data_IF_766108255437
#
_entry.id   IF_766108255437
#
_cell.length_a   1.000
_cell.length_b   1.000
_cell.length_c   1.000
_cell.angle_alpha   90.00
_cell.angle_beta   90.00
_cell.angle_gamma   90.00
#
_symmetry.space_group_name_H-M   'P 1'
#
loop_
_entity.id
_entity.type
_entity.pdbx_description
1 polymer ?
#
# COMPACT_ATOMS: atom_id res chain seq x y z
N UNK A 1 0.82 8.70 -18.46
CA UNK A 1 1.59 9.54 -16.98
C UNK A 1 1.92 8.54 -16.52
N UNK A 2 3.13 8.64 -15.86
CA UNK A 2 2.89 7.64 -14.38
C UNK A 2 1.49 7.56 -13.55
N UNK A 3 1.64 6.30 -13.20
CA UNK A 3 0.29 5.81 -12.43
C UNK A 3 1.05 6.35 -11.24
N UNK A 4 -0.44 7.02 -10.61
CA UNK A 4 -1.17 7.52 -8.97
C UNK A 4 -1.15 6.12 -8.29
N UNK A 5 -0.52 6.03 -7.41
CA UNK A 5 -0.78 4.71 -6.16
C UNK A 5 -0.77 5.69 -4.57
N UNK A 6 -1.46 4.75 -3.93
CA UNK A 6 -1.49 5.13 -2.39
C UNK A 6 -0.45 3.91 -1.92
N UNK A 7 0.40 4.69 -0.99
CA UNK A 7 1.16 3.16 0.18
C UNK A 7 0.36 2.59 1.15
N UNK A 8 0.16 1.73 1.29
CA UNK A 8 -0.57 0.91 2.54
C UNK A 8 0.60 -0.16 3.56
N UNK A 9 1.15 0.26 4.64
CA UNK A 9 2.04 -0.08 5.15
C UNK A 9 0.93 -0.73 7.05
N UNK A 10 1.53 -1.80 7.42
CA UNK A 10 0.99 -1.90 8.90
C UNK A 10 2.59 -1.92 9.67
N UNK A 11 2.39 -1.65 10.53
CA UNK A 11 3.51 -1.02 11.86
C UNK A 11 3.79 -0.95 12.85
N UNK A 12 3.85 -1.77 13.67
CA UNK A 12 3.81 -2.09 15.40
C UNK A 12 4.76 -0.93 16.01
N UNK A 13 5.16 -0.04 15.50
CA UNK A 13 6.30 0.68 16.11
C UNK A 13 6.49 2.27 14.94
N UNK A 14 6.98 3.36 15.22
CA UNK A 14 7.36 4.28 14.73
C UNK A 14 8.58 4.45 13.51
N UNK A 15 9.48 2.96 14.21
CA UNK A 15 10.73 3.26 13.59
C UNK A 15 10.90 2.32 12.09
N UNK A 16 9.06 1.20 11.87
CA UNK A 16 9.01 0.06 11.03
C UNK A 16 8.27 1.09 10.25
N UNK A 17 7.51 1.99 10.73
CA UNK A 17 6.69 2.31 10.07
C UNK A 17 7.36 3.62 9.35
N UNK A 18 8.40 4.49 9.78
CA UNK A 18 9.50 4.91 8.76
C UNK A 18 10.36 3.92 8.09
N UNK A 19 10.92 2.90 8.48
CA UNK A 19 11.42 2.46 7.35
C UNK A 19 10.76 1.53 5.93
N UNK A 20 9.26 0.97 6.46
CA UNK A 20 8.17 0.67 5.33
C UNK A 20 8.14 1.68 4.77
N UNK A 21 7.52 2.88 5.06
CA UNK A 21 7.41 4.21 3.63
C UNK A 21 8.45 3.97 3.32
N UNK A 22 9.37 4.62 3.71
CA UNK A 22 11.11 4.69 2.84
C UNK A 22 11.17 3.26 1.63
N UNK A 23 10.92 2.71 1.81
CA UNK A 23 11.03 1.22 0.65
C UNK A 23 9.60 1.27 -0.06
N UNK A 24 8.15 1.63 0.42
CA UNK A 24 7.42 1.68 -0.86
C UNK A 24 8.32 3.12 -1.80
N UNK A 25 8.40 4.21 -0.68
CA UNK A 25 8.81 5.29 -1.78
C UNK A 25 9.86 4.77 -2.82
N UNK A 26 10.93 4.11 -2.32
CA UNK A 26 12.04 3.31 -3.30
C UNK A 26 11.40 2.82 -4.11
N UNK A 27 10.56 1.49 -3.72
CA UNK A 27 9.41 0.85 -5.19
C UNK A 27 9.01 1.70 -6.15
N UNK A 28 8.28 2.30 -5.63
CA UNK A 28 7.37 3.18 -6.27
C UNK A 28 8.18 4.52 -7.60
N UNK A 29 9.11 4.76 -7.06
CA UNK A 29 10.23 5.07 -8.05
C UNK A 29 10.58 3.79 -8.92
N UNK A 30 11.10 3.20 -8.34
CA UNK A 30 11.65 2.04 -9.27
C UNK A 30 10.87 1.80 -10.33
N UNK A 31 9.69 1.58 -10.19
CA UNK A 31 8.05 0.96 -10.91
C UNK A 31 7.79 1.87 -11.53
N UNK A 32 8.02 3.49 -11.87
CA UNK A 32 7.74 4.47 -12.94
C UNK A 32 6.33 5.19 -11.82
N UNK A 33 6.00 4.86 -10.94
CA UNK A 33 4.79 5.48 -10.15
C UNK A 33 5.19 6.80 -9.23
N UNK A 34 3.94 7.43 -9.17
CA UNK A 34 3.88 8.51 -8.28
C UNK A 34 2.92 8.04 -6.95
N UNK A 35 3.67 8.16 -6.02
CA UNK A 35 2.96 7.68 -4.43
C UNK A 35 2.61 9.24 -3.55
N UNK A 36 1.33 8.62 -3.82
CA UNK A 36 0.62 10.59 -3.98
C UNK A 36 0.21 10.52 -1.82
N UNK A 37 0.21 9.37 -1.32
CA UNK A 37 -0.49 9.39 -0.01
C UNK A 37 0.71 7.78 0.82
N UNK A 38 0.26 8.08 2.16
CA UNK A 38 0.89 6.10 2.73
C UNK A 38 0.23 6.42 4.04
N UNK A 39 -0.63 5.11 3.66
CA UNK A 39 -1.55 4.83 5.04
C UNK A 39 -0.82 4.15 5.74
N UNK A 40 -0.56 4.38 7.10
CA UNK A 40 0.41 3.32 8.16
C UNK A 40 -0.62 3.07 9.06
N UNK A 41 -1.20 2.11 9.29
CA UNK A 41 -1.69 0.81 10.05
C UNK A 41 -1.38 0.63 11.30
N UNK A 42 -1.79 0.91 12.36
CA UNK A 42 -1.17 0.24 13.86
C UNK A 42 -1.59 -0.27 15.13
N UNK A 43 -2.79 -1.06 14.52
CA UNK A 43 -3.26 -1.76 15.45
C UNK A 43 -4.05 -2.55 14.37
N UNK A 44 -5.38 -3.27 14.77
CA UNK A 44 -6.48 -4.28 14.17
C UNK A 44 -7.26 -3.44 14.53
N UNK A 45 -7.37 -2.35 14.25
CA UNK A 45 -8.96 -1.35 14.01
C UNK A 45 -8.84 -1.38 12.22
N UNK A 46 -8.22 -1.25 11.90
CA UNK A 46 -7.93 -1.53 10.02
C UNK A 46 -8.34 0.32 9.83
N UNK A 47 -8.47 1.00 10.83
CA UNK A 47 -9.04 2.65 10.29
C UNK A 47 -7.85 3.33 9.16
N UNK A 48 -7.07 2.86 8.83
CA UNK A 48 -6.13 3.80 8.15
C UNK A 48 -6.10 2.62 6.85
N UNK A 49 -6.49 1.80 6.58
CA UNK A 49 -7.18 0.81 5.74
C UNK A 49 -8.42 1.26 5.07
N UNK A 50 -9.35 1.54 5.73
CA UNK A 50 -10.72 1.88 4.99
C UNK A 50 -10.77 3.78 4.99
N UNK A 51 -9.79 4.53 5.61
CA UNK A 51 -9.36 5.77 5.53
C UNK A 51 -8.97 5.67 3.59
N UNK A 52 -8.11 4.90 3.14
CA UNK A 52 -7.56 4.61 2.30
C UNK A 52 -8.57 4.29 1.48
N UNK A 53 -9.20 3.83 1.39
CA UNK A 53 -10.34 3.16 0.42
C UNK A 53 -11.32 4.07 0.21
N UNK A 54 -11.51 5.03 1.44
CA UNK A 54 -12.49 5.64 0.99
C UNK A 54 -12.32 6.93 -0.14
N UNK A 55 -10.57 7.15 -0.32
CA UNK A 55 -9.98 8.00 -0.85
C UNK A 55 -9.90 7.52 -2.07
N UNK A 56 -9.29 5.75 -2.60
CA UNK A 56 -9.55 5.28 -3.71
C UNK A 56 -11.01 5.21 -4.22
N UNK A 57 -12.48 5.20 -4.01
CA UNK A 57 -13.45 5.56 -3.94
C UNK A 57 -13.60 6.99 -5.41
N UNK A 58 -12.75 8.11 -4.80
CA UNK A 58 -12.67 9.46 -5.17
C UNK A 58 -11.92 9.32 -6.41
N UNK A 59 -11.46 8.33 -6.71
CA UNK A 59 -10.39 8.30 -8.40
C UNK A 59 -8.79 9.10 -8.41
N UNK A 60 -8.68 9.08 -6.35
CA UNK A 60 -7.49 10.27 -6.23
C UNK A 60 -6.12 9.56 -6.42
N UNK A 61 -5.94 7.72 -6.73
CA UNK A 61 -5.34 7.30 -6.99
C UNK A 61 -6.06 5.87 -7.78
N UNK A 62 -4.69 5.32 -8.37
CA UNK A 62 -5.56 4.73 -9.57
C UNK A 62 -5.14 2.68 -9.26
N UNK A 63 -4.18 2.67 -7.94
CA UNK A 63 -3.78 1.25 -6.78
C UNK A 63 -3.48 1.91 -6.13
N UNK A 64 -2.89 0.43 -5.46
CA UNK A 64 -2.70 0.73 -3.88
C UNK A 64 -1.20 0.01 -3.88
N UNK A 65 -0.11 0.55 -3.59
CA UNK A 65 1.07 -0.27 -3.61
C UNK A 65 1.36 -0.69 -2.00
N UNK A 66 1.80 -2.23 -1.72
CA UNK A 66 1.80 -2.87 -0.54
C UNK A 66 3.47 -3.43 -0.26
N UNK A 67 3.71 -3.73 0.39
CA UNK A 67 5.34 -4.66 0.23
C UNK A 67 4.66 -5.62 0.85
N UNK A 68 5.24 -7.11 0.24
CA UNK A 68 5.52 -8.82 0.34
C UNK A 68 5.57 -8.83 1.15
N UNK A 69 6.29 -8.62 2.13
CA UNK A 69 6.65 -9.41 3.54
C UNK A 69 6.46 -9.37 4.78
N UNK A 70 4.56 -8.03 4.41
CA UNK A 70 4.10 -7.62 5.56
C UNK A 70 3.13 -9.25 5.91
N UNK A 71 2.83 -9.23 7.53
CA UNK A 71 2.02 -9.79 7.29
C UNK A 71 0.24 -9.42 7.40
N UNK A 72 0.00 -9.65 5.89
CA UNK A 72 -1.58 -9.23 5.83
C UNK A 72 -2.84 -10.78 6.00
N UNK A 73 -3.39 -10.67 7.07
CA UNK A 73 -4.45 -11.87 7.49
C UNK A 73 -5.27 -11.74 6.50
N UNK A 74 -6.13 -12.66 7.02
CA UNK A 74 -7.57 -12.99 6.19
C UNK A 74 -8.26 -11.80 5.81
N UNK A 75 -8.67 -11.06 6.44
CA UNK A 75 -9.82 -9.92 6.70
C UNK A 75 -8.89 -8.97 5.76
N UNK A 76 -7.81 -8.71 5.66
CA UNK A 76 -7.46 -7.35 5.04
C UNK A 76 -7.57 -8.13 3.87
N UNK A 77 -7.22 -9.22 3.33
CA UNK A 77 -6.95 -9.69 1.70
C UNK A 77 -8.43 -10.07 1.27
N UNK A 78 -9.45 -10.17 2.27
CA UNK A 78 -10.66 -10.19 1.71
C UNK A 78 -11.01 -9.57 1.51
N UNK A 79 -11.23 -7.99 2.06
CA UNK A 79 -11.55 -6.61 1.94
C UNK A 79 -10.79 -5.75 0.88
N UNK A 80 -9.45 -6.60 0.67
CA UNK A 80 -8.62 -5.50 -0.60
C UNK A 80 -8.88 -6.15 -1.47
N UNK A 81 -9.35 -7.75 -1.84
CA UNK A 81 -9.95 -7.97 -3.23
C UNK A 81 -11.36 -7.75 -3.47
N UNK A 82 -12.24 -7.95 -2.52
CA UNK A 82 -13.60 -7.38 -2.56
C UNK A 82 -13.28 -5.75 -2.78
N UNK A 83 -12.64 -4.69 -2.31
CA UNK A 83 -12.04 -3.17 -2.84
C UNK A 83 -12.16 -3.32 -4.20
N UNK A 84 -10.57 -3.79 -4.49
CA UNK A 84 -9.94 -4.40 -6.22
C UNK A 84 -11.68 -4.34 -6.99
N UNK A 85 -11.92 -5.45 -7.14
CA UNK A 85 -13.27 -5.79 -7.55
C UNK A 85 -14.54 -4.56 -7.96
N UNK A 86 -14.23 -3.74 -6.85
CA UNK A 86 -15.39 -2.85 -6.42
C UNK A 86 -15.26 -1.61 -7.37
N UNK A 87 -14.11 -1.38 -7.20
CA UNK A 87 -13.35 0.01 -7.47
C UNK A 87 -12.48 0.30 -8.72
N UNK A 88 -11.81 -1.12 -9.20
CA UNK A 88 -11.17 -1.33 -10.56
C UNK A 88 -9.76 -1.02 -9.89
N UNK A 89 -9.60 -0.14 -9.30
CA UNK A 89 -8.15 0.07 -8.32
C UNK A 89 -7.18 -1.36 -8.57
N UNK A 90 -5.73 -0.96 -8.77
CA UNK A 90 -4.85 -2.42 -9.05
C UNK A 90 -3.84 -2.48 -7.91
N UNK A 91 -3.55 -3.26 -7.44
CA UNK A 91 -2.47 -3.70 -6.01
C UNK A 91 -1.40 -4.02 -6.63
N UNK A 92 -0.24 -3.39 -5.77
CA UNK A 92 0.85 -3.82 -6.37
C UNK A 92 1.80 -4.28 -5.39
N UNK A 93 2.04 -5.48 -5.31
CA UNK A 93 2.85 -6.12 -4.11
C UNK A 93 4.26 -5.97 -4.78
N UNK A 94 4.66 -5.59 -3.99
CA UNK A 94 6.49 -5.00 -4.17
C UNK A 94 6.94 -6.54 -3.14
N UNK A 95 8.29 -7.11 -3.96
CA UNK A 95 8.78 -8.19 -3.42
C UNK A 95 10.01 -7.34 -3.03
N UNK A 96 10.91 -7.09 -2.09
CA UNK A 96 12.30 -6.86 -2.31
C UNK A 96 13.40 -7.34 -2.84
N UNK A 97 13.65 -6.70 -4.26
CA UNK A 97 14.20 -6.66 -5.29
C UNK A 97 15.88 -6.84 -4.41
N UNK A 98 16.05 -8.36 -4.31
CA UNK A 98 17.44 -8.58 -4.03
C UNK A 98 18.42 -7.85 -4.85
N UNK A 99 18.71 -6.71 -4.60
CA UNK A 99 19.85 -6.65 -5.70
C UNK A 99 21.27 -7.16 -4.83
N UNK A 100 21.40 -8.46 -5.93
CA UNK A 100 22.76 -8.86 -5.81
C UNK A 100 23.83 -7.82 -6.26
N UNK A 101 24.56 -7.61 -5.38
CA UNK A 101 25.46 -7.03 -5.48
C UNK A 101 26.74 -7.74 -5.38
#
# INVERSE_FOLDING_TARGET
>A
MPPLVFGYVRASNVVDAATYVDRLQRAAVCEGMVLVDVFVERDSSHTAFFAMLDRLCFDEAEGVLVLAEQHWDDEFRMLAAQFIDDSGAWLYVVREVEHSS
#
